data_IF_426029882948
#
_entry.id   IF_426029882948
#
_cell.length_a   1.000
_cell.length_b   1.000
_cell.length_c   1.000
_cell.angle_alpha   90.00
_cell.angle_beta   90.00
_cell.angle_gamma   90.00
#
_symmetry.space_group_name_H-M   'P 1'
#
loop_
_entity.id
_entity.type
_entity.pdbx_description
1 polymer ?
#
# COMPACT_ATOMS: atom_id res chain seq x y z
N UNK A 1 24.80 7.03 -4.23
CA UNK A 1 25.27 7.15 -6.02
C UNK A 1 25.91 6.19 -6.74
N UNK A 2 27.19 6.35 -6.04
CA UNK A 2 27.78 5.23 -6.70
C UNK A 2 27.41 3.79 -6.84
N UNK A 3 26.67 3.24 -6.22
CA UNK A 3 25.77 1.79 -6.34
C UNK A 3 24.93 1.90 -7.27
N UNK A 4 24.60 3.55 -7.85
CA UNK A 4 23.56 2.87 -8.86
C UNK A 4 23.90 2.71 -10.60
N UNK A 5 25.22 2.62 -10.54
CA UNK A 5 26.01 2.84 -11.87
C UNK A 5 26.79 1.52 -11.76
N UNK A 6 26.81 0.52 -10.99
CA UNK A 6 27.40 -0.88 -10.87
C UNK A 6 26.84 -1.45 -11.93
N UNK A 7 25.11 -1.91 -11.90
CA UNK A 7 24.93 -2.57 -12.69
C UNK A 7 24.42 -1.93 -14.31
N UNK A 8 25.05 -2.92 -15.57
CA UNK A 8 24.90 -2.02 -16.89
C UNK A 8 23.29 -2.01 -17.05
N UNK A 9 22.49 -2.01 -16.65
CA UNK A 9 20.85 -1.67 -16.97
C UNK A 9 20.39 -1.45 -15.67
N UNK A 10 20.82 -0.98 -14.58
CA UNK A 10 20.37 -0.25 -13.29
C UNK A 10 20.10 -1.42 -12.50
N UNK A 11 18.90 -0.78 -11.57
CA UNK A 11 18.66 -1.95 -10.63
C UNK A 11 16.57 -1.92 -10.50
N UNK A 12 16.19 -2.75 -10.76
CA UNK A 12 14.64 -2.36 -10.77
C UNK A 12 13.71 -2.96 -9.00
N UNK A 13 12.86 -2.12 -8.82
CA UNK A 13 12.05 -2.54 -7.83
C UNK A 13 10.66 -3.02 -7.89
N UNK A 14 10.53 -3.68 -6.83
CA UNK A 14 8.97 -4.35 -7.50
C UNK A 14 8.05 -3.11 -6.15
N UNK A 15 7.55 -2.33 -6.52
CA UNK A 15 6.13 -1.34 -5.93
C UNK A 15 5.36 -1.54 -5.75
N UNK A 16 4.64 -1.90 -4.35
CA UNK A 16 3.26 -2.29 -4.62
C UNK A 16 2.28 -0.93 -4.10
N UNK A 17 2.21 -0.14 -5.20
CA UNK A 17 1.33 0.39 -6.02
C UNK A 17 1.32 0.89 -7.24
N UNK A 18 0.46 2.09 -7.88
CA UNK A 18 0.55 2.56 -9.35
C UNK A 18 0.83 3.75 -9.30
N UNK A 19 2.33 3.87 -9.23
CA UNK A 19 2.81 4.71 -9.64
C UNK A 19 2.48 5.91 -10.53
N UNK A 20 2.71 7.24 -10.61
CA UNK A 20 3.25 8.05 -9.02
C UNK A 20 2.26 8.05 -7.90
N UNK A 21 1.28 7.32 -7.69
CA UNK A 21 0.56 7.48 -6.29
C UNK A 21 1.46 6.10 -5.51
N UNK A 22 1.48 6.71 -4.28
CA UNK A 22 1.91 5.92 -3.06
C UNK A 22 3.37 5.70 -3.23
N UNK A 23 4.04 6.70 -3.67
CA UNK A 23 5.49 6.54 -3.26
C UNK A 23 5.72 6.65 -1.99
N UNK A 24 6.87 5.75 -1.37
CA UNK A 24 6.86 5.41 -0.07
C UNK A 24 7.13 3.83 0.44
N UNK A 25 7.13 4.54 1.89
CA UNK A 25 7.52 2.89 3.03
C UNK A 25 6.41 2.18 3.34
N UNK A 26 4.96 2.40 2.81
CA UNK A 26 3.31 2.39 3.27
C UNK A 26 2.55 2.03 2.06
N UNK A 27 2.75 1.73 1.14
CA UNK A 27 1.39 2.39 -0.20
C UNK A 27 0.24 1.64 -0.11
N UNK A 28 0.26 0.04 0.28
CA UNK A 28 -0.58 -1.06 0.68
C UNK A 28 -1.79 -0.54 1.41
N UNK A 29 -1.07 0.15 3.11
CA UNK A 29 -1.91 0.80 3.92
C UNK A 29 -2.51 1.99 3.57
N UNK A 30 -1.64 3.13 3.11
CA UNK A 30 -2.25 4.45 2.82
C UNK A 30 -3.27 4.49 1.96
N UNK A 31 -3.36 3.48 1.00
CA UNK A 31 -4.33 2.54 -0.19
C UNK A 31 -5.66 2.71 0.50
N UNK A 32 -5.30 1.56 1.47
CA UNK A 32 -6.57 1.17 1.98
C UNK A 32 -7.26 1.91 3.37
N UNK A 33 -6.56 3.28 3.78
CA UNK A 33 -6.68 3.94 4.49
C UNK A 33 -7.21 4.94 3.90
N UNK A 34 -7.05 5.62 2.99
CA UNK A 34 -7.76 6.61 1.92
C UNK A 34 -8.87 6.19 1.08
N UNK A 35 -9.21 4.62 1.21
CA UNK A 35 -10.39 4.35 0.22
C UNK A 35 -10.01 4.39 -1.36
N UNK A 36 -8.81 3.56 -1.52
CA UNK A 36 -8.57 3.64 -2.95
C UNK A 36 -9.41 2.84 -3.56
N UNK A 37 -9.91 2.97 -5.14
CA UNK A 37 -10.59 1.83 -5.28
C UNK A 37 -9.89 0.53 -6.42
N UNK A 38 -8.81 1.48 -6.87
CA UNK A 38 -7.95 0.18 -7.53
C UNK A 38 -6.30 0.49 -6.42
N UNK A 39 -5.81 -0.63 -7.00
CA UNK A 39 -4.11 -0.68 -6.54
C UNK A 39 -3.14 -1.65 -7.14
N UNK A 40 -2.43 -1.39 -6.71
CA UNK A 40 -1.47 -2.56 -7.93
C UNK A 40 -0.38 -2.66 -7.47
N UNK A 41 0.94 -3.30 -8.96
CA UNK A 41 1.95 -3.82 -8.78
C UNK A 41 2.83 -2.47 -9.60
N UNK A 42 4.29 -2.21 -9.70
CA UNK A 42 4.81 -1.54 -10.72
C UNK A 42 6.08 -1.86 -10.57
N UNK A 43 6.55 -2.45 -11.90
CA UNK A 43 8.20 -2.36 -11.93
C UNK A 43 8.53 -1.17 -12.22
N UNK A 44 9.79 -0.62 -11.69
CA UNK A 44 10.30 0.80 -11.91
C UNK A 44 11.47 0.63 -11.85
N UNK A 45 12.34 1.38 -12.68
CA UNK A 45 14.10 1.68 -12.19
C UNK A 45 14.45 2.08 -10.63
N UNK A 46 15.03 1.81 -9.75
CA UNK A 46 15.50 2.48 -9.10
C UNK A 46 16.62 3.81 -9.46
N UNK A 47 15.97 5.17 -8.94
CA UNK A 47 16.75 6.46 -9.16
C UNK A 47 17.05 6.85 -7.46
N UNK A 48 17.53 8.12 -7.97
CA UNK A 48 18.27 8.94 -5.98
C UNK A 48 17.11 9.37 -5.68
N UNK A 49 15.91 9.73 -6.15
CA UNK A 49 14.92 9.97 -5.53
C UNK A 49 14.01 9.09 -4.66
N UNK A 50 12.99 9.21 -4.18
CA UNK A 50 12.35 7.87 -2.95
C UNK A 50 11.17 7.36 -4.55
N UNK A 51 11.12 6.28 -4.84
CA UNK A 51 10.11 5.97 -6.10
C UNK A 51 9.92 6.71 -6.97
N UNK A 52 11.10 7.05 -7.63
CA UNK A 52 10.46 8.16 -8.54
C UNK A 52 11.04 7.70 -9.93
N UNK A 53 11.68 6.76 -10.15
CA UNK A 53 12.62 6.02 -11.26
C UNK A 53 11.22 5.61 -12.18
N UNK A 54 11.55 5.66 -13.96
CA UNK A 54 10.50 5.39 -14.67
C UNK A 54 10.01 4.14 -14.51
N UNK A 55 8.85 3.95 -14.92
CA UNK A 55 8.32 2.45 -15.09
C UNK A 55 8.17 1.73 -15.79
N UNK A 56 8.59 0.34 -15.95
CA UNK A 56 8.37 -0.51 -17.05
C UNK A 56 7.45 -1.06 -17.21
N UNK A 57 6.96 -1.69 -16.55
CA UNK A 57 5.28 -2.49 -16.36
C UNK A 57 4.59 -1.92 -15.17
N UNK A 58 3.31 -1.39 -15.29
CA UNK A 58 2.60 -1.82 -14.01
C UNK A 58 1.27 -2.86 -14.11
N UNK A 59 0.47 -3.43 -13.18
CA UNK A 59 -0.60 -4.50 -13.34
C UNK A 59 -1.24 -3.58 -12.01
N UNK A 60 -2.97 -3.19 -12.51
CA UNK A 60 -4.24 -2.90 -11.47
C UNK A 60 -5.00 -3.92 -11.24
N UNK A 61 -5.28 -3.69 -10.17
CA UNK A 61 -6.63 -4.60 -9.62
C UNK A 61 -7.60 -3.40 -8.83
N UNK A 62 -8.92 -4.32 -8.66
CA UNK A 62 -9.92 -3.48 -8.10
C UNK A 62 -9.59 -3.59 -6.42
N UNK A 63 -9.21 -2.59 -5.52
CA UNK A 63 -9.39 -2.88 -4.32
C UNK A 63 -10.59 -3.12 -3.53
N UNK A 64 -10.61 -4.30 -2.86
CA UNK A 64 -12.03 -4.74 -1.85
C UNK A 64 -12.41 -3.87 -0.78
N UNK A 65 -12.60 -3.44 -0.11
CA UNK A 65 -13.36 -2.43 0.89
C UNK A 65 -12.98 -2.96 2.19
N UNK A 66 -13.46 -4.40 2.23
CA UNK A 66 -13.35 -5.67 3.24
C UNK A 66 -11.93 -6.56 3.35
N UNK A 67 -11.02 -5.66 2.36
CA UNK A 67 -9.82 -6.59 2.29
C UNK A 67 -9.00 -6.01 3.44
N UNK A 68 -8.26 -7.17 4.07
CA UNK A 68 -7.22 -6.70 5.18
C UNK A 68 -5.52 -6.52 4.71
N UNK A 69 -4.94 -5.83 5.33
CA UNK A 69 -3.37 -4.80 4.65
C UNK A 69 -2.23 -6.94 4.56
N UNK A 70 -2.91 -7.86 5.33
CA UNK A 70 -2.22 -9.01 4.90
C UNK A 70 -2.52 -9.92 4.19
N UNK A 71 -4.02 -9.92 3.46
CA UNK A 71 -4.26 -10.96 2.72
C UNK A 71 -4.28 -9.96 1.93
N UNK A 72 -4.13 -8.62 1.20
CA UNK A 72 -3.34 -7.62 -0.07
C UNK A 72 -2.41 -7.70 0.39
N UNK A 73 -1.62 -8.03 0.84
CA UNK A 73 -0.08 -8.19 0.22
C UNK A 73 0.07 -9.90 0.14
N UNK A 74 -0.23 -10.78 0.24
CA UNK A 74 -0.27 -11.89 -0.71
C UNK A 74 -0.77 -11.95 -1.91
N UNK A 75 -1.98 -11.22 -2.33
CA UNK A 75 -2.20 -10.86 -3.43
C UNK A 75 -1.17 -10.15 -4.06
N UNK A 76 -1.11 -9.06 -3.83
CA UNK A 76 0.09 -7.98 -4.34
C UNK A 76 1.80 -8.66 -4.89
N UNK A 77 1.75 -9.43 -3.59
CA UNK A 77 3.07 -10.65 -3.94
C UNK A 77 2.73 -11.31 -5.23
N UNK A 78 2.00 -12.47 -5.28
CA UNK A 78 2.29 -12.85 -6.49
C UNK A 78 1.81 -12.16 -7.68
N UNK A 79 1.00 -11.33 -7.78
CA UNK A 79 0.90 -10.37 -9.17
C UNK A 79 2.51 -9.77 -9.64
N UNK A 80 3.08 -9.42 -8.14
CA UNK A 80 4.51 -8.43 -8.24
C UNK A 80 5.65 -9.71 -8.85
N UNK A 81 5.37 -11.12 -8.14
CA UNK A 81 6.39 -11.79 -8.72
C UNK A 81 6.17 -12.26 -10.38
N UNK A 82 4.83 -12.32 -10.66
CA UNK A 82 4.14 -12.66 -12.04
C UNK A 82 4.76 -11.08 -12.89
N UNK A 83 4.42 -10.07 -12.27
CA UNK A 83 5.28 -9.28 -13.60
C UNK A 83 6.32 -8.98 -13.42
N UNK A 84 7.19 -9.36 -12.45
CA UNK A 84 8.43 -8.90 -12.20
C UNK A 84 9.05 -9.91 -13.32
N UNK A 85 8.86 -11.40 -13.62
CA UNK A 85 9.31 -12.47 -14.61
C UNK A 85 8.70 -11.88 -15.79
N UNK A 86 7.46 -11.32 -16.31
CA UNK A 86 7.17 -10.57 -17.31
C UNK A 86 8.11 -9.73 -17.57
N UNK A 87 8.66 -8.74 -16.39
CA UNK A 87 9.73 -7.44 -17.01
C UNK A 87 10.98 -7.87 -17.14
N UNK A 88 11.48 -8.86 -16.69
CA UNK A 88 12.91 -9.55 -17.39
C UNK A 88 12.92 -10.40 -18.51
N UNK A 89 11.45 -10.73 -18.94
CA UNK A 89 11.86 -11.23 -20.60
C UNK A 89 11.66 -10.08 -21.37
N UNK A 90 11.35 -9.18 -21.18
CA UNK A 90 10.60 -7.95 -21.94
C UNK A 90 12.54 -7.16 -21.95
N UNK A 91 12.59 -7.41 -20.81
CA UNK A 91 14.34 -6.62 -20.92
C UNK A 91 15.33 -7.21 -21.31
N UNK A 92 15.12 -8.57 -21.68
CA UNK A 92 16.23 -9.55 -22.34
C UNK A 92 15.56 -9.77 -23.54
N UNK A 93 14.95 -9.52 -24.30
CA UNK A 93 14.38 -9.24 -25.12
C UNK A 93 15.03 -7.80 -26.46
N UNK A 94 15.44 -6.88 -25.53
CA UNK A 94 16.03 -5.60 -26.14
C UNK A 94 15.04 -4.52 -26.35
N UNK A 95 13.58 -5.12 -26.22
CA UNK A 95 12.46 -4.43 -26.87
C UNK A 95 12.20 -3.62 -25.76
N UNK A 96 12.56 -2.90 -25.05
CA UNK A 96 11.83 -2.38 -23.68
C UNK A 96 11.83 -0.67 -23.68
N UNK A 97 10.88 -0.32 -22.71
CA UNK A 97 10.57 0.93 -22.76
C UNK A 97 10.00 1.45 -21.22
N UNK A 98 11.41 2.12 -20.60
CA UNK A 98 10.67 2.75 -19.06
C UNK A 98 9.90 4.06 -19.19
N UNK A 99 8.93 3.84 -18.93
CA UNK A 99 7.84 5.81 -19.20
C UNK A 99 8.44 6.99 -17.74
N UNK A 100 8.48 7.68 -17.85
CA UNK A 100 8.85 8.75 -16.84
C UNK A 100 7.92 8.99 -16.24
N UNK A 101 7.90 8.71 -14.81
CA UNK A 101 6.23 9.01 -14.00
C UNK A 101 6.11 10.83 -14.10
N UNK A 102 4.63 10.90 -14.05
CA UNK A 102 3.95 12.18 -13.63
C UNK A 102 4.24 12.84 -12.27
N UNK A 103 5.35 13.55 -12.72
CA UNK A 103 5.72 13.76 -11.04
C UNK A 103 4.85 15.10 -10.75
N UNK A 104 4.12 15.51 -11.13
CA UNK A 104 2.57 16.37 -10.56
C UNK A 104 1.75 15.69 -10.14
N UNK A 105 1.76 14.25 -10.46
CA UNK A 105 0.26 13.54 -9.54
C UNK A 105 0.69 12.70 -8.88
N UNK A 106 2.36 12.29 -7.98
CA UNK A 106 3.45 11.72 -7.27
C UNK A 106 2.46 11.98 -5.93
N UNK A 107 1.94 11.03 -5.11
CA UNK A 107 1.78 10.78 -3.60
C UNK A 107 2.44 10.20 -2.93
N UNK A 108 2.46 10.14 -1.36
CA UNK A 108 3.67 10.05 -0.91
C UNK A 108 2.89 8.71 0.46
N UNK A 109 3.28 7.34 0.45
CA UNK A 109 2.92 6.74 1.49
C UNK A 109 4.23 6.70 2.72
N UNK A 110 3.83 7.63 3.40
CA UNK A 110 4.56 7.67 4.47
C UNK A 110 4.48 6.68 5.74
N UNK A 111 5.28 5.98 6.15
CA UNK A 111 5.95 4.95 7.16
C UNK A 111 3.99 5.08 8.41
N UNK A 112 3.75 3.71 8.66
CA UNK A 112 3.29 4.16 9.61
C UNK A 112 3.28 4.41 11.16
N UNK A 113 2.89 5.15 11.85
CA UNK A 113 3.51 5.87 13.28
C UNK A 113 2.33 5.18 14.45
N UNK A 114 3.27 4.40 15.70
CA UNK A 114 2.43 4.64 16.31
C UNK A 114 0.78 4.89 16.94
N UNK A 115 1.41 6.21 17.19
CA UNK A 115 -0.04 7.08 16.82
C UNK A 115 -1.19 6.34 15.95
N UNK A 116 -0.58 6.21 14.85
CA UNK A 116 -1.43 5.79 14.19
C UNK A 116 -2.65 4.38 13.93
N UNK A 117 -2.17 3.80 15.33
CA UNK A 117 -2.27 2.50 15.65
C UNK A 117 -3.76 2.49 16.33
N UNK A 118 -3.83 3.33 17.62
CA UNK A 118 -4.99 3.35 18.18
C UNK A 118 -5.96 3.82 17.69
N UNK A 119 -7.65 3.21 17.82
CA UNK A 119 -8.27 3.74 16.83
C UNK A 119 -9.10 4.90 17.65
N UNK A 120 -9.60 5.76 16.78
CA UNK A 120 -10.37 7.39 16.79
C UNK A 120 -11.72 6.78 16.46
N UNK A 121 -11.96 6.52 17.40
CA UNK A 121 -14.07 6.37 17.26
C UNK A 121 -14.89 7.39 17.13
N UNK A 122 -14.26 8.47 17.02
CA UNK A 122 -15.06 9.96 16.53
C UNK A 122 -14.62 10.57 14.87
N UNK A 123 -14.09 9.25 14.28
CA UNK A 123 -13.68 9.14 12.73
C UNK A 123 -15.13 8.28 11.86
N UNK A 124 -15.61 8.67 11.17
CA UNK A 124 -16.70 8.02 10.25
C UNK A 124 -16.39 6.07 10.12
N UNK A 125 -17.61 5.87 10.38
CA UNK A 125 -17.43 4.28 10.17
C UNK A 125 -16.58 3.96 9.20
N UNK A 126 -16.45 4.17 7.94
CA UNK A 126 -15.81 3.62 6.66
C UNK A 126 -14.51 3.89 7.37
N UNK A 127 -13.73 5.26 7.34
CA UNK A 127 -12.56 5.57 8.20
C UNK A 127 -11.68 4.69 9.27
N UNK A 128 -12.82 4.64 10.00
CA UNK A 128 -12.90 3.33 11.40
C UNK A 128 -12.27 1.82 10.71
N UNK A 129 -13.34 1.64 9.73
CA UNK A 129 -12.71 0.05 9.08
C UNK A 129 -11.92 0.20 8.22
N UNK A 130 -11.42 1.51 7.38
CA UNK A 130 -10.16 1.30 6.62
C UNK A 130 -8.69 1.55 7.92
N UNK A 131 -8.49 1.71 8.55
CA UNK A 131 -7.57 1.73 9.74
C UNK A 131 -7.21 0.79 10.40
N UNK A 132 -8.67 0.19 10.87
CA UNK A 132 -8.71 -1.47 11.12
C UNK A 132 -8.03 -2.25 10.40
N UNK A 133 -8.44 -2.46 9.14
CA UNK A 133 -7.98 -3.55 8.04
C UNK A 133 -6.75 -3.03 7.43
N UNK A 134 -6.24 -1.67 7.38
CA UNK A 134 -4.63 -1.23 6.42
C UNK A 134 -3.83 -2.45 7.68
N UNK A 135 -4.19 -1.77 9.00
CA UNK A 135 -3.23 -2.27 9.55
C UNK A 135 -3.09 -3.97 10.51
N UNK A 136 -4.30 -4.17 9.92
CA UNK A 136 -4.22 -6.01 9.93
C UNK A 136 -3.56 -7.18 9.45
N UNK A 137 -2.74 -7.61 9.76
CA UNK A 137 -3.08 -8.39 11.71
C UNK A 137 -1.78 -7.61 12.24
N UNK A 138 -0.90 -6.81 11.23
CA UNK A 138 0.46 -6.04 12.21
C UNK A 138 0.42 -4.80 11.44
N UNK A 139 0.72 -3.81 12.48
CA UNK A 139 0.80 -3.88 13.51
C UNK A 139 -0.63 -4.04 14.50
N UNK A 140 -1.87 -3.96 13.71
CA UNK A 140 -2.88 -4.19 14.27
C UNK A 140 -3.64 -2.48 14.73
N UNK A 141 -4.57 -2.39 14.57
CA UNK A 141 -5.34 -1.46 15.59
C UNK A 141 -6.21 -1.37 16.95
N UNK A 142 -5.90 -1.03 17.61
CA UNK A 142 -5.90 -1.41 18.92
C UNK A 142 -6.90 -0.01 19.64
N UNK A 143 -7.69 -0.46 20.74
CA UNK A 143 -8.02 0.55 21.75
C UNK A 143 -8.13 -0.16 22.99
N UNK A 144 -8.60 0.97 24.27
CA UNK A 144 -8.33 0.66 25.40
C UNK A 144 -9.75 1.21 26.09
N UNK A 145 -9.83 -0.28 26.80
CA UNK A 145 -11.30 -0.66 27.87
C UNK A 145 -10.66 -0.85 29.34
N UNK A 146 -11.11 -0.47 30.18
CA UNK A 146 -10.73 -0.58 31.49
C UNK A 146 -8.78 -0.97 31.68
N UNK A 147 -8.49 0.23 31.61
CA UNK A 147 -6.72 0.49 31.75
C UNK A 147 -6.45 -1.31 30.70
N UNK A 148 -7.08 -2.14 30.31
CA UNK A 148 -6.41 -3.19 28.79
C UNK A 148 -6.63 -2.89 27.59
N UNK A 149 -5.59 -3.24 27.28
CA UNK A 149 -5.39 -2.56 25.47
C UNK A 149 -5.72 -3.96 24.68
N UNK A 150 -7.14 -3.57 23.85
CA UNK A 150 -7.84 -4.91 22.93
C UNK A 150 -7.52 -4.42 21.18
N UNK A 151 -6.66 -5.77 20.73
CA UNK A 151 -6.29 -5.55 18.85
C UNK A 151 -7.58 -5.77 18.72
N UNK A 152 -7.71 -5.03 17.92
CA UNK A 152 -9.09 -5.45 16.59
C UNK A 152 -8.08 -5.32 15.37
N UNK A 153 -8.49 -7.19 14.49
CA UNK A 153 -7.74 -7.61 13.72
C UNK A 153 -8.90 -7.13 12.22
N UNK A 154 -10.19 -7.53 12.35
CA UNK A 154 -11.19 -6.81 11.62
C UNK A 154 -12.36 -6.39 12.08
N UNK A 155 -13.03 -5.97 11.23
CA UNK A 155 -14.91 -5.34 11.52
C UNK A 155 -15.68 -5.31 10.24
N UNK A 156 -16.64 -5.38 10.98
CA UNK A 156 -17.22 -4.93 9.49
C UNK A 156 -18.89 -3.49 10.24
N UNK A 157 -19.34 -3.28 8.84
CA UNK A 157 -20.27 -1.72 9.15
C UNK A 157 -21.39 -2.85 10.20
N UNK A 158 -21.95 -1.81 10.97
CA UNK A 158 -23.54 -2.50 10.93
C UNK A 158 -24.34 -1.35 10.58
N UNK A 159 -25.65 -1.52 10.60
CA UNK A 159 -26.97 -0.77 10.64
C UNK A 159 -27.30 0.06 12.22
N UNK A 160 -26.79 -0.24 13.00
CA UNK A 160 -27.16 0.09 14.45
C UNK A 160 -26.20 1.46 14.68
N UNK A 161 -26.51 2.47 15.04
CA UNK A 161 -26.06 3.92 15.32
C UNK A 161 -26.24 4.25 16.99
N UNK A 162 -25.11 4.83 17.51
CA UNK A 162 -24.79 5.00 18.76
C UNK A 162 -23.65 6.08 18.75
N UNK A 163 -23.83 6.49 19.97
CA UNK A 163 -22.51 7.22 20.02
C UNK A 163 -21.48 6.70 19.86
N UNK A 164 -20.27 7.62 19.58
CA UNK A 164 -18.44 6.78 19.38
C UNK A 164 -18.39 6.38 20.64
N UNK A 165 -17.47 4.53 20.42
CA UNK A 165 -17.27 3.96 21.39
C UNK A 165 -17.79 3.82 22.60
N UNK A 166 -19.60 3.81 22.39
CA UNK A 166 -20.49 2.61 23.04
C UNK A 166 -20.52 1.63 22.22
N UNK A 167 -20.39 0.34 23.45
CA UNK A 167 -21.27 -0.87 22.91
C UNK A 167 -22.52 -0.87 22.84
N UNK A 168 -22.99 -1.76 21.33
CA UNK A 168 -24.33 -1.76 21.19
C UNK A 168 -24.94 -3.07 21.63
#
# INVERSE_FOLDING_TARGET
KSFLSIAKLGFINVHASLLPKWRGAAPIQRAIMNGDNKIGVSIMRIEEKLDSGPVLLLKEMKLNKNITHGELVKELSVMGADLLIESLKVIKSGKFKFINQAHSEATYAKKIEKSETKINWNLEADKVLSTIHSLSPSPGSWFEYQNERFKVLRAKISLDSGKPGLVL
#
